data_IF_727507742640
#
_entry.id   IF_727507742640
#
_cell.length_a   1.000
_cell.length_b   1.000
_cell.length_c   1.000
_cell.angle_alpha   90.00
_cell.angle_beta   90.00
_cell.angle_gamma   90.00
#
_symmetry.space_group_name_H-M   'P 1'
#
loop_
_entity.id
_entity.type
_entity.pdbx_description
1 polymer ?
#
# COMPACT_ATOMS: atom_id res chain seq x y z
N UNK A 1 -7.95 13.60 17.01
CA UNK A 1 -7.42 12.60 16.11
C UNK A 1 -6.00 12.12 16.66
N UNK A 2 -6.08 10.80 16.76
CA UNK A 2 -4.82 9.71 17.13
C UNK A 2 -3.48 10.00 15.93
N UNK A 3 -2.32 10.19 16.28
CA UNK A 3 -1.35 9.96 15.15
C UNK A 3 -1.48 8.55 13.95
N UNK A 4 -1.30 7.70 15.23
CA UNK A 4 -2.53 6.46 14.05
C UNK A 4 -3.22 6.69 13.48
N UNK A 5 -4.48 7.13 13.20
CA UNK A 5 -5.05 7.42 13.00
C UNK A 5 -5.29 8.01 11.54
N UNK A 6 -4.09 9.20 11.70
CA UNK A 6 -3.44 9.76 10.67
C UNK A 6 -2.52 9.19 9.61
N UNK A 7 -1.75 8.13 10.28
CA UNK A 7 -0.99 7.42 9.86
C UNK A 7 -2.02 6.18 8.71
N UNK A 8 -3.36 6.07 9.14
CA UNK A 8 -4.13 5.10 8.50
C UNK A 8 -4.61 5.48 7.23
N UNK A 9 -4.87 6.84 7.72
CA UNK A 9 -5.54 7.70 6.16
C UNK A 9 -4.19 7.95 5.29
N UNK A 10 -3.36 8.33 5.45
CA UNK A 10 -1.94 8.83 4.71
C UNK A 10 -1.57 7.43 4.08
N UNK A 11 -1.58 6.63 5.08
CA UNK A 11 -1.41 4.82 4.27
C UNK A 11 -3.00 4.77 3.16
N UNK A 12 -3.67 4.59 3.48
CA UNK A 12 -5.09 4.56 2.66
C UNK A 12 -4.76 5.28 1.41
N UNK A 13 -4.69 6.65 1.51
CA UNK A 13 -4.27 7.64 0.31
C UNK A 13 -3.19 7.55 -0.75
N UNK A 14 -2.38 6.45 0.17
CA UNK A 14 -0.95 6.50 -1.02
C UNK A 14 -1.13 5.36 -1.64
N UNK A 15 -2.22 4.50 -0.84
CA UNK A 15 -2.22 2.97 -1.63
C UNK A 15 -3.67 3.29 -2.65
N UNK A 16 -4.21 4.18 -2.82
CA UNK A 16 -5.69 4.57 -3.62
C UNK A 16 -4.77 5.56 -4.84
N UNK A 17 -3.74 6.28 -4.58
CA UNK A 17 -2.98 6.75 -5.51
C UNK A 17 -2.09 5.38 -6.70
N UNK A 18 -1.31 4.49 -5.74
CA UNK A 18 -0.79 3.86 -6.23
C UNK A 18 -1.48 2.74 -6.94
N UNK A 19 -2.46 2.51 -6.70
CA UNK A 19 -3.71 1.45 -7.34
C UNK A 19 -4.15 2.07 -8.75
N UNK A 20 -4.93 3.61 -8.67
CA UNK A 20 -5.14 4.44 -9.73
C UNK A 20 -3.94 4.25 -11.00
N UNK A 21 -2.96 4.40 -10.61
CA UNK A 21 -1.64 4.04 -11.45
C UNK A 21 -1.58 2.94 -12.29
N UNK A 22 -1.61 1.88 -11.19
CA UNK A 22 -1.48 0.19 -11.88
C UNK A 22 -2.99 0.20 -12.75
N UNK A 23 -4.04 0.62 -12.71
CA UNK A 23 -5.39 0.35 -13.03
C UNK A 23 -4.90 1.15 -14.65
N UNK A 24 -4.75 2.61 -14.99
CA UNK A 24 -4.07 3.37 -16.38
C UNK A 24 -2.94 2.38 -16.79
N UNK A 25 -2.41 2.16 -16.46
CA UNK A 25 -1.18 1.63 -16.76
C UNK A 25 -1.73 -0.07 -17.36
N UNK A 26 -2.69 -0.86 -16.49
CA UNK A 26 -3.36 -2.01 -17.48
C UNK A 26 -4.33 -1.71 -18.60
N UNK A 27 -4.80 -0.78 -18.53
CA UNK A 27 -6.53 -0.10 -19.26
C UNK A 27 -5.29 0.12 -20.85
N UNK A 28 -4.44 1.34 -20.72
CA UNK A 28 -4.05 1.51 -21.72
C UNK A 28 -2.83 0.67 -22.70
N UNK A 29 -2.82 -0.25 -21.95
CA UNK A 29 -1.59 -1.40 -23.06
C UNK A 29 -0.42 -0.10 -22.90
N UNK A 30 0.52 -1.56 -22.92
CA UNK A 30 2.11 -1.28 -23.53
C UNK A 30 2.39 -0.60 -24.83
N UNK A 31 1.36 0.17 -25.57
CA UNK A 31 1.64 0.85 -26.40
C UNK A 31 1.27 2.54 -26.34
N UNK A 32 1.09 3.01 -25.28
CA UNK A 32 1.42 4.60 -25.16
C UNK A 32 2.40 4.59 -24.07
N UNK A 33 3.65 4.02 -25.02
CA UNK A 33 5.22 4.64 -24.73
C UNK A 33 5.00 6.43 -24.33
N UNK A 34 6.15 7.04 -23.64
CA UNK A 34 5.97 8.50 -23.04
C UNK A 34 4.62 8.77 -22.68
N UNK A 35 4.36 8.62 -21.39
CA UNK A 35 5.19 8.70 -20.20
C UNK A 35 4.72 7.72 -18.94
N UNK A 36 4.88 6.63 -18.83
CA UNK A 36 4.54 6.18 -17.16
C UNK A 36 5.02 7.32 -16.34
N UNK A 37 4.01 7.79 -15.90
CA UNK A 37 4.06 9.55 -15.41
C UNK A 37 4.77 9.55 -14.39
N UNK A 38 6.24 9.42 -15.02
CA UNK A 38 7.87 9.43 -14.03
C UNK A 38 7.78 10.07 -12.94
N UNK A 39 6.82 11.22 -13.32
CA UNK A 39 6.77 12.61 -11.78
C UNK A 39 6.09 12.26 -11.02
N UNK A 40 4.51 11.15 -11.28
CA UNK A 40 3.76 10.48 -10.44
C UNK A 40 4.54 9.68 -9.61
N UNK A 41 4.81 8.38 -10.52
CA UNK A 41 5.35 7.79 -9.95
C UNK A 41 6.52 7.91 -8.68
N UNK A 42 7.45 9.13 -9.01
CA UNK A 42 8.85 9.41 -8.18
C UNK A 42 7.89 10.23 -7.26
N UNK A 43 6.49 11.06 -7.25
CA UNK A 43 5.84 11.60 -5.62
C UNK A 43 5.62 10.42 -4.92
N UNK A 44 4.66 10.25 -5.59
CA UNK A 44 4.27 8.64 -4.81
C UNK A 44 5.14 7.86 -4.04
N UNK A 45 6.83 7.36 -4.79
CA UNK A 45 7.80 6.86 -4.54
C UNK A 45 8.19 7.37 -2.81
N UNK A 46 8.64 8.77 -3.07
CA UNK A 46 8.81 9.37 -2.31
C UNK A 46 8.23 9.64 -1.25
N UNK A 47 6.65 10.09 -0.93
CA UNK A 47 5.78 9.89 -0.45
C UNK A 47 5.57 9.07 0.84
N UNK A 48 5.89 7.58 -0.11
CA UNK A 48 5.67 6.61 0.80
C UNK A 48 6.65 6.17 1.45
N UNK A 49 7.73 6.77 0.69
CA UNK A 49 9.19 6.34 1.39
C UNK A 49 9.66 7.04 2.41
N UNK A 50 8.97 8.55 2.66
CA UNK A 50 9.01 9.57 3.60
C UNK A 50 8.47 9.17 4.76
N UNK A 51 6.70 8.51 4.57
CA UNK A 51 5.99 7.71 5.55
C UNK A 51 6.49 6.74 6.32
N UNK A 52 6.84 5.87 5.43
CA UNK A 52 7.69 4.52 5.98
C UNK A 52 8.86 4.81 6.91
N UNK A 53 9.87 5.97 6.46
CA UNK A 53 10.67 6.47 7.13
C UNK A 53 10.38 7.24 8.70
N UNK A 54 9.70 8.06 8.40
CA UNK A 54 8.73 8.41 9.63
C UNK A 54 8.54 7.20 10.75
N UNK A 55 7.88 6.36 10.06
CA UNK A 55 6.91 5.00 11.42
C UNK A 55 8.34 4.58 11.68
N UNK A 56 9.28 4.11 11.23
CA UNK A 56 10.30 2.84 11.55
C UNK A 56 11.21 3.33 10.94
N UNK A 57 11.81 4.33 10.78
CA UNK A 57 13.10 4.91 10.72
C UNK A 57 14.07 3.60 9.39
N UNK A 58 15.20 4.14 9.53
CA UNK A 58 16.12 3.11 8.07
C UNK A 58 16.23 1.83 8.46
N UNK A 59 16.29 1.27 9.79
CA UNK A 59 16.60 -0.04 9.72
C UNK A 59 14.64 -0.94 9.70
N UNK A 60 13.52 -0.14 9.49
CA UNK A 60 12.06 -1.12 9.31
C UNK A 60 12.47 -1.89 7.97
N UNK A 61 12.13 -3.00 8.29
CA UNK A 61 11.97 -4.00 7.41
C UNK A 61 10.73 -3.86 6.18
N UNK A 62 10.04 -2.83 5.95
CA UNK A 62 9.23 -2.37 5.08
C UNK A 62 9.90 -1.19 4.34
N UNK A 63 10.41 -0.65 5.06
CA UNK A 63 10.97 0.99 4.87
C UNK A 63 12.41 -0.03 3.36
N UNK A 64 12.75 -0.54 3.82
CA UNK A 64 14.07 -1.51 3.39
C UNK A 64 13.34 -2.05 2.32
N UNK A 65 12.19 -2.55 2.27
CA UNK A 65 12.07 -3.70 1.26
C UNK A 65 11.57 -2.44 0.23
N UNK A 66 10.67 -1.52 0.41
CA UNK A 66 10.19 -0.56 -0.37
C UNK A 66 10.97 -0.02 -1.36
N UNK A 67 11.58 0.64 -0.60
CA UNK A 67 13.20 1.46 -1.31
C UNK A 67 13.98 0.22 -2.29
N UNK A 68 13.93 -1.10 -1.98
CA UNK A 68 14.66 -1.87 -2.60
C UNK A 68 13.82 -2.73 -4.10
N UNK A 69 12.29 -2.58 -3.89
CA UNK A 69 11.53 -3.57 -4.72
C UNK A 69 10.62 -2.31 -5.46
N UNK A 70 10.73 -1.24 -5.36
CA UNK A 70 9.57 -0.32 -5.82
C UNK A 70 10.64 1.20 -6.02
N UNK A 71 11.32 0.60 -6.89
CA UNK A 71 12.35 1.78 -7.67
C UNK A 71 12.18 2.19 -9.43
N UNK A 72 11.27 1.28 -9.74
CA UNK A 72 11.47 1.79 -11.41
C UNK A 72 9.80 1.60 -11.46
N UNK A 73 10.08 3.13 -12.49
CA UNK A 73 8.41 2.96 -12.94
C UNK A 73 7.70 1.96 -13.86
N UNK A 74 7.50 1.28 -13.41
CA UNK A 74 7.03 -0.23 -13.65
C UNK A 74 6.27 -0.51 -13.13
N UNK A 75 4.62 -1.36 -13.70
CA UNK A 75 3.71 -1.80 -12.94
C UNK A 75 3.95 -2.99 -11.97
N UNK A 76 4.91 -3.90 -12.53
CA UNK A 76 5.39 -4.79 -11.01
C UNK A 76 6.08 -3.82 -10.29
N UNK A 77 7.05 -3.13 -10.24
CA UNK A 77 7.89 -2.69 -8.98
C UNK A 77 6.00 -1.52 -7.98
N UNK A 78 5.31 -0.96 -8.77
CA UNK A 78 4.13 -0.42 -8.20
C UNK A 78 3.31 -1.59 -7.44
N UNK A 79 3.26 -2.42 -7.67
CA UNK A 79 2.10 -3.79 -7.58
C UNK A 79 2.81 -3.99 -5.86
N UNK A 80 4.32 -4.32 -5.85
CA UNK A 80 5.12 -4.73 -5.25
C UNK A 80 5.06 -3.65 -3.72
N UNK A 81 5.08 -2.20 -4.30
CA UNK A 81 4.73 -1.23 -3.31
C UNK A 81 3.59 -1.24 -2.53
N UNK A 82 2.72 -0.99 -3.52
CA UNK A 82 1.37 -1.69 -2.80
C UNK A 82 0.92 -2.73 -1.90
N UNK A 83 1.24 -3.71 -2.12
CA UNK A 83 1.71 -4.79 -1.21
C UNK A 83 2.34 -4.26 0.02
N UNK A 84 3.34 -3.86 -0.24
CA UNK A 84 4.28 -3.19 1.04
C UNK A 84 3.38 -2.33 2.01
N UNK A 85 2.74 -1.74 1.20
CA UNK A 85 1.70 -0.49 1.79
C UNK A 85 0.64 -0.72 2.74
N UNK A 86 -0.05 -2.05 1.62
CA UNK A 86 -1.23 -3.28 2.32
C UNK A 86 -0.80 -3.67 4.08
N UNK A 87 1.23 -4.45 3.68
CA UNK A 87 1.15 -4.88 5.11
C UNK A 87 1.49 -3.93 6.34
N UNK A 88 1.69 -3.02 5.96
CA UNK A 88 2.03 -1.61 6.67
C UNK A 88 0.81 -1.43 7.26
N UNK A 89 -0.22 -0.99 6.82
CA UNK A 89 -1.53 -0.34 7.07
C UNK A 89 -2.58 -1.88 8.13
N UNK A 90 -2.12 -3.17 7.66
CA UNK A 90 -2.79 -4.33 8.65
C UNK A 90 -2.13 -4.36 10.22
N UNK A 91 -0.66 -4.29 9.94
CA UNK A 91 -0.16 -4.35 10.85
C UNK A 91 -0.19 -3.08 12.06
N UNK A 92 -0.15 -1.74 11.34
CA UNK A 92 -1.04 -0.42 11.89
C UNK A 92 -2.29 -0.69 13.02
N UNK A 93 -3.52 -1.32 11.57
CA UNK A 93 -4.19 -1.28 12.23
C UNK A 93 -4.41 -2.50 13.29
N UNK A 94 -3.64 -3.77 13.32
CA UNK A 94 -3.60 -4.48 14.25
C UNK A 94 -3.15 -3.76 15.63
N UNK A 95 -2.06 -2.77 15.46
CA UNK A 95 -1.44 -2.16 16.90
C UNK A 95 -2.96 -1.17 17.59
N UNK A 96 -3.57 -1.13 16.40
CA UNK A 96 -4.51 0.17 17.11
C UNK A 96 -5.62 -0.14 17.77
N UNK A 97 -5.91 -1.84 17.35
CA UNK A 97 -6.75 -3.13 18.00
C UNK A 97 -6.03 -3.31 19.04
N UNK A 98 -5.08 -3.65 19.12
CA UNK A 98 -4.36 -4.15 20.32
C UNK A 98 -4.75 -2.85 21.71
N UNK A 99 -4.04 -1.58 21.19
CA UNK A 99 -3.90 -1.12 22.41
C UNK A 99 -5.55 -0.69 22.41
N UNK A 100 -6.18 -1.08 21.85
CA UNK A 100 -7.92 -0.80 22.14
C UNK A 100 -8.36 0.76 21.28
N UNK A 101 -7.59 1.38 20.66
CA UNK A 101 -7.48 2.70 20.04
C UNK A 101 -8.64 2.47 18.59
N UNK A 102 -8.65 1.12 18.06
CA UNK A 102 -9.33 0.42 17.38
C UNK A 102 -10.39 -0.36 17.52
N UNK A 103 -11.70 0.15 17.63
CA UNK A 103 -12.68 -0.89 17.70
C UNK A 103 -12.56 -2.11 16.56
N UNK A 104 -12.25 -3.60 16.93
CA UNK A 104 -12.22 -4.75 16.30
C UNK A 104 -13.64 -4.77 15.23
N UNK A 105 -13.94 -4.31 13.87
CA UNK A 105 -14.98 -4.38 13.46
C UNK A 105 -15.27 -6.31 13.43
N UNK A 106 -16.17 -6.64 14.47
CA UNK A 106 -16.63 -8.09 14.28
C UNK A 106 -16.90 -8.36 12.68
N UNK A 107 -16.30 -9.19 11.66
CA UNK A 107 -16.45 -9.49 11.31
C UNK A 107 -17.31 -9.57 9.95
N UNK A 108 -16.77 -9.10 8.95
CA UNK A 108 -17.39 -9.52 7.68
C UNK A 108 -17.48 -11.31 7.55
N UNK A 109 -17.88 -11.95 7.39
CA UNK A 109 -18.08 -12.98 7.04
C UNK A 109 -17.03 -13.66 5.48
N UNK A 110 -16.23 -14.06 6.19
CA UNK A 110 -15.41 -15.26 4.64
C UNK A 110 -15.92 -15.57 3.97
N UNK A 111 -16.53 -15.51 2.98
CA UNK A 111 -17.56 -16.53 2.15
C UNK A 111 -16.54 -17.45 1.90
N UNK A 112 -17.05 -18.88 2.97
CA UNK A 112 -16.91 -20.23 2.58
C UNK A 112 -17.30 -20.53 1.61
N UNK A 113 -16.50 -21.24 0.50
CA UNK A 113 -16.89 -21.44 -1.03
C UNK A 113 -17.27 -22.95 -0.38
N UNK A 114 -18.17 -23.27 0.21
CA UNK A 114 -18.61 -24.40 0.28
C UNK A 114 -18.63 -25.71 -1.59
N UNK A 115 -17.51 -26.15 -1.20
CA UNK A 115 -16.67 -26.94 -2.31
C UNK A 115 -18.17 -28.14 -1.77
N UNK A 116 -19.58 -28.40 -3.00
CA UNK A 116 -20.14 -28.98 -3.11
C UNK A 116 -19.68 -30.72 -4.03
N UNK A 117 -19.16 -31.43 -3.35
CA UNK A 117 -18.65 -32.69 -4.43
C UNK A 117 -19.51 -33.17 -4.90
N UNK A 118 -19.91 -33.69 -6.04
CA UNK A 118 -21.23 -34.42 -6.87
C UNK A 118 -20.76 -36.17 -6.33
#
# INVERSE_FOLDING_TARGET
>A
MTPDLKLLEKLDGLYDVGRDMVERAQVHGLTVEYEFDLCRFDKWRKAVNDVLYERGGCDDIYYQRFRKNSSQPVVRDLEEGLRILSAVRDDVEGEMIASGALRKKRGRPSASYSISNY
#
